data_IF_448798166823
#
_entry.id   IF_448798166823
#
_cell.length_a   1.000
_cell.length_b   1.000
_cell.length_c   1.000
_cell.angle_alpha   90.00
_cell.angle_beta   90.00
_cell.angle_gamma   90.00
#
_symmetry.space_group_name_H-M   'P 1'
#
loop_
_entity.id
_entity.type
_entity.pdbx_description
1 polymer ?
#
# COMPACT_ATOMS: atom_id res chain seq x y z
N UNK A 1 4.01 -10.12 16.73
CA UNK A 1 2.85 -9.39 17.20
C UNK A 1 1.39 -9.55 16.09
N UNK A 2 0.51 -10.49 16.48
CA UNK A 2 -0.18 -10.38 15.90
C UNK A 2 -1.79 -10.19 15.99
N UNK A 3 -2.55 -9.44 14.88
CA UNK A 3 -4.01 -8.57 14.98
C UNK A 3 -5.47 -10.16 15.18
N UNK A 4 -5.09 -11.08 15.63
CA UNK A 4 -5.72 -12.37 15.27
C UNK A 4 -6.69 -11.73 16.46
N UNK A 5 -8.31 -11.72 15.92
CA UNK A 5 -9.14 -11.02 16.72
C UNK A 5 -9.84 -9.41 17.26
N UNK A 6 -8.46 -8.71 16.59
CA UNK A 6 -8.14 -7.65 17.31
C UNK A 6 -8.82 -6.76 15.89
N UNK A 7 -8.90 -6.86 14.45
CA UNK A 7 -8.45 -6.39 13.08
C UNK A 7 -9.72 -7.48 12.46
N UNK A 8 -10.81 -6.79 11.40
CA UNK A 8 -11.99 -7.34 10.75
C UNK A 8 -11.59 -6.60 9.46
N UNK A 9 -11.26 -7.19 8.14
CA UNK A 9 -10.96 -6.58 6.85
C UNK A 9 -11.88 -7.05 6.00
N UNK A 10 -12.67 -6.25 5.50
CA UNK A 10 -13.24 -6.51 3.94
C UNK A 10 -12.78 -5.66 3.04
N UNK A 11 -12.72 -6.86 1.89
CA UNK A 11 -12.28 -5.75 0.76
C UNK A 11 -13.32 -5.99 -0.82
N UNK A 12 -13.19 -4.98 -1.57
CA UNK A 12 -14.31 -5.41 -2.40
C UNK A 12 -13.37 -4.35 -3.63
N UNK A 13 -13.59 -5.01 -5.23
CA UNK A 13 -12.68 -4.01 -5.92
C UNK A 13 -13.62 -4.60 -7.01
N UNK A 14 -14.29 -3.83 -7.80
CA UNK A 14 -15.10 -3.64 -9.28
C UNK A 14 -14.86 -2.53 -10.66
N UNK A 15 -14.75 -3.41 -11.60
CA UNK A 15 -14.08 -2.58 -13.00
C UNK A 15 -15.75 -1.43 -12.90
N UNK A 16 -16.44 -1.66 -12.54
CA UNK A 16 -17.18 -0.32 -13.15
C UNK A 16 -18.25 -1.09 -14.40
N UNK A 17 -19.03 -0.29 -14.72
CA UNK A 17 -19.65 -0.28 -15.89
C UNK A 17 -19.24 0.13 -17.19
N UNK A 18 -18.44 0.58 -17.32
CA UNK A 18 -17.54 1.41 -18.64
C UNK A 18 -15.98 1.04 -18.95
N UNK A 19 -15.48 0.66 -18.03
CA UNK A 19 -14.46 0.13 -18.20
C UNK A 19 -14.43 -1.48 -18.63
N UNK A 20 -13.16 -1.74 -19.33
CA UNK A 20 -12.97 -3.34 -19.57
C UNK A 20 -12.36 -3.96 -18.87
N UNK A 21 -11.26 -3.11 -18.26
CA UNK A 21 -10.16 -3.68 -17.26
C UNK A 21 -10.49 -3.03 -15.89
N UNK A 22 -10.30 -3.67 -14.58
CA UNK A 22 -9.83 -2.81 -13.36
C UNK A 22 -8.52 -2.92 -13.00
N UNK A 23 -8.11 -1.29 -13.15
CA UNK A 23 -6.41 -1.19 -12.62
C UNK A 23 -6.21 -1.15 -11.35
N UNK A 24 -7.51 -1.35 -10.61
CA UNK A 24 -6.99 -1.05 -9.52
C UNK A 24 -6.59 -2.64 -8.20
N UNK A 25 -5.91 -2.75 -7.31
CA UNK A 25 -5.20 -3.75 -6.75
C UNK A 25 -5.54 -3.65 -5.72
N UNK A 26 -5.74 -4.36 -4.52
CA UNK A 26 -6.06 -4.73 -3.07
C UNK A 26 -5.12 -5.84 -2.39
N UNK A 27 -4.24 -5.76 -1.44
CA UNK A 27 -3.48 -6.50 -0.85
C UNK A 27 -4.11 -6.36 0.70
N UNK A 28 -4.05 -7.62 1.44
CA UNK A 28 -4.24 -7.46 3.38
C UNK A 28 -3.82 -8.75 3.86
N UNK A 29 -3.45 -8.38 5.00
CA UNK A 29 -2.73 -8.93 6.05
C UNK A 29 -3.09 -8.75 7.33
N UNK A 30 -4.27 -9.41 7.94
CA UNK A 30 -4.62 -8.99 8.91
C UNK A 30 -4.03 -9.48 10.11
N UNK A 31 -3.32 -10.49 10.18
CA UNK A 31 -2.56 -10.86 11.25
C UNK A 31 -1.38 -10.17 11.21
N UNK A 32 -0.74 -9.57 10.97
CA UNK A 32 -0.03 -8.54 10.16
C UNK A 32 -0.33 -7.19 10.53
N UNK A 33 -1.42 -6.99 10.25
CA UNK A 33 -1.84 -5.71 10.36
C UNK A 33 -1.96 -4.34 9.19
N UNK A 34 -1.33 -5.29 7.83
CA UNK A 34 -1.42 -4.49 6.97
C UNK A 34 -2.25 -4.85 5.78
N UNK A 35 -2.61 -3.48 5.38
CA UNK A 35 -3.45 -3.03 4.17
C UNK A 35 -2.61 -2.51 2.90
N UNK A 36 -2.93 -2.81 2.00
CA UNK A 36 -2.83 -1.55 0.86
C UNK A 36 -3.69 -1.36 -0.63
N UNK A 37 -3.40 -0.46 -1.05
CA UNK A 37 -4.56 0.17 -1.84
C UNK A 37 -3.61 0.66 -3.36
N UNK A 38 -3.67 0.27 -4.07
CA UNK A 38 -3.30 1.13 -5.36
C UNK A 38 -4.64 0.96 -6.83
N UNK A 39 -4.20 2.06 -7.21
CA UNK A 39 -4.96 2.69 -8.47
C UNK A 39 -3.95 3.00 -9.37
N UNK A 40 -3.72 2.36 -10.02
CA UNK A 40 -3.13 1.81 -11.54
C UNK A 40 -3.42 2.99 -12.77
N UNK A 41 -2.81 3.44 -13.47
CA UNK A 41 -2.78 4.32 -14.69
C UNK A 41 -1.79 3.90 -15.79
N UNK A 42 -2.27 3.87 -16.55
CA UNK A 42 -1.26 3.60 -17.77
C UNK A 42 -2.03 2.79 -19.19
N UNK A 43 -1.42 2.63 -20.71
CA UNK A 43 -1.81 2.28 -21.76
C UNK A 43 -1.87 0.66 -21.41
N UNK A 44 -3.61 0.18 -22.33
CA UNK A 44 -4.03 -0.88 -22.57
C UNK A 44 -3.60 -1.75 -20.93
N UNK A 45 -2.78 -2.85 -20.20
CA UNK A 45 -2.84 -3.17 -19.28
C UNK A 45 -1.85 -2.72 -18.02
N UNK A 46 -1.07 -1.45 -18.82
CA UNK A 46 0.27 -1.08 -18.05
C UNK A 46 -0.24 -0.73 -16.44
N UNK A 47 -1.55 -0.25 -16.54
CA UNK A 47 -1.90 0.34 -15.20
C UNK A 47 -2.02 -0.86 -14.06
N UNK A 48 -3.33 -1.94 -14.67
CA UNK A 48 -3.10 -3.56 -13.99
C UNK A 48 -1.66 -3.41 -13.23
N UNK A 49 -0.83 -3.87 -14.15
CA UNK A 49 0.73 -4.27 -13.98
C UNK A 49 1.25 -3.28 -12.75
N UNK A 50 1.13 -2.13 -13.33
CA UNK A 50 1.73 -1.42 -11.67
C UNK A 50 1.34 -1.07 -10.59
N UNK A 51 0.02 -0.88 -10.25
CA UNK A 51 -0.93 -1.56 -9.18
C UNK A 51 -0.40 -2.60 -8.82
N UNK A 52 -0.43 -3.62 -9.48
CA UNK A 52 -0.23 -5.16 -9.16
C UNK A 52 1.45 -5.20 -8.57
N UNK A 53 2.16 -4.89 -9.24
CA UNK A 53 3.50 -4.78 -8.64
C UNK A 53 3.68 -3.92 -7.35
N UNK A 54 3.10 -2.83 -7.11
CA UNK A 54 3.00 -2.15 -5.60
C UNK A 54 2.39 -2.93 -4.90
N UNK A 55 1.64 -3.27 -5.04
CA UNK A 55 0.92 -4.47 -3.82
C UNK A 55 1.45 -6.10 -3.75
N UNK A 56 1.72 -6.37 -4.21
CA UNK A 56 2.58 -7.42 -4.44
C UNK A 56 4.21 -7.68 -3.92
N UNK A 57 4.80 -6.19 -4.34
CA UNK A 57 6.03 -6.05 -3.62
C UNK A 57 5.57 -5.54 -2.14
N UNK A 58 5.06 -4.85 -2.06
CA UNK A 58 4.89 -4.09 -0.50
C UNK A 58 4.50 -5.22 0.81
N UNK A 59 3.32 -5.65 -0.01
CA UNK A 59 2.58 -7.19 1.12
C UNK A 59 3.94 -8.17 1.40
N UNK A 60 4.87 -8.59 0.27
CA UNK A 60 5.25 -9.42 0.54
C UNK A 60 6.97 -9.03 1.13
N UNK A 61 7.01 -8.48 1.31
CA UNK A 61 8.52 -7.46 1.78
C UNK A 61 8.29 -7.05 3.09
N UNK A 62 7.08 -6.34 3.23
CA UNK A 62 6.76 -5.71 4.44
C UNK A 62 6.00 -7.43 5.62
N UNK A 63 5.22 -8.49 4.97
CA UNK A 63 5.12 -9.73 5.87
C UNK A 63 6.38 -10.32 6.47
N UNK A 64 7.33 -10.42 5.60
CA UNK A 64 8.67 -11.27 5.80
C UNK A 64 9.38 -9.79 6.66
N UNK A 65 9.59 -8.72 6.69
CA UNK A 65 9.97 -7.79 8.11
C UNK A 65 9.55 -7.93 8.84
N UNK A 66 7.96 -7.77 9.12
CA UNK A 66 7.18 -7.85 10.29
C UNK A 66 7.47 -9.52 11.24
N UNK A 67 8.03 -10.32 10.24
CA UNK A 67 8.20 -11.97 11.23
C UNK A 67 9.43 -11.72 11.77
N UNK A 68 10.24 -10.73 11.47
CA UNK A 68 12.09 -10.70 12.15
C UNK A 68 12.05 -9.42 13.13
N UNK A 69 11.14 -8.24 12.74
CA UNK A 69 11.52 -6.58 13.29
C UNK A 69 9.96 -6.55 14.10
N UNK A 70 9.49 -5.50 15.26
CA UNK A 70 8.84 -5.29 15.32
C UNK A 70 8.60 -3.49 15.27
N UNK A 71 7.63 -3.34 14.58
CA UNK A 71 7.50 -1.92 14.32
C UNK A 71 7.18 -1.07 15.15
N UNK A 72 7.47 -1.09 16.55
CA UNK A 72 7.66 0.06 17.13
C UNK A 72 8.99 -0.09 17.79
N UNK A 73 9.67 -0.80 17.29
CA UNK A 73 11.07 -0.53 17.37
C UNK A 73 12.05 0.92 17.08
N UNK A 74 12.72 1.17 17.80
CA UNK A 74 13.11 2.47 17.35
C UNK A 74 14.42 2.48 16.59
N UNK A 75 14.89 2.45 15.44
CA UNK A 75 16.07 2.43 14.76
C UNK A 75 17.10 2.76 15.88
N UNK A 76 18.55 2.28 15.88
CA UNK A 76 19.37 2.82 16.77
C UNK A 76 20.39 4.03 16.20
N UNK A 77 20.23 3.83 14.85
CA UNK A 77 21.22 5.04 13.84
C UNK A 77 20.08 6.12 13.53
N UNK A 78 19.38 6.09 13.05
CA UNK A 78 18.09 7.63 13.01
C UNK A 78 17.64 7.65 13.98
N UNK A 79 17.29 6.80 14.82
CA UNK A 79 16.02 7.09 16.26
C UNK A 79 14.85 7.30 15.81
N UNK A 80 14.26 6.80 14.94
CA UNK A 80 12.93 6.97 14.27
C UNK A 80 12.46 5.60 14.82
N UNK A 81 11.15 5.74 14.68
CA UNK A 81 10.42 4.14 14.66
C UNK A 81 10.74 3.70 13.20
N UNK A 82 10.55 2.14 13.92
CA UNK A 82 11.39 1.24 12.31
C UNK A 82 9.98 1.08 11.65
N UNK A 83 9.01 1.33 12.07
CA UNK A 83 7.63 1.38 11.07
C UNK A 83 7.49 2.47 10.10
N UNK A 84 8.17 3.82 10.10
CA UNK A 84 8.80 4.54 9.88
C UNK A 84 9.12 4.27 8.10
N UNK A 85 10.38 3.87 9.14
CA UNK A 85 11.66 3.64 8.13
C UNK A 85 11.33 2.00 7.08
N UNK A 86 10.35 1.51 7.37
CA UNK A 86 10.04 -0.25 6.70
C UNK A 86 9.15 0.64 5.68
N UNK A 87 8.52 1.60 5.63
CA UNK A 87 7.14 1.55 4.73
C UNK A 87 7.92 2.33 3.53
N UNK A 88 8.67 3.14 4.19
CA UNK A 88 9.73 4.52 3.35
C UNK A 88 10.35 3.37 2.49
N UNK A 89 10.91 2.58 3.13
CA UNK A 89 12.28 1.63 1.77
C UNK A 89 11.63 0.79 1.31
N UNK A 90 10.27 0.02 1.87
CA UNK A 90 9.42 -0.70 0.94
C UNK A 90 8.55 0.25 -0.16
N UNK A 91 8.08 1.38 0.27
CA UNK A 91 7.94 2.25 -0.99
C UNK A 91 8.53 2.65 -2.47
N UNK A 92 9.99 2.77 -1.55
CA UNK A 92 11.07 3.21 -2.56
C UNK A 92 11.16 1.95 -3.23
N UNK A 93 11.51 1.03 -2.62
CA UNK A 93 11.56 -0.15 -3.87
C UNK A 93 10.50 -0.72 -4.70
N UNK A 94 9.54 -0.47 -4.37
CA UNK A 94 8.06 -1.15 -5.03
C UNK A 94 8.13 0.18 -6.09
N UNK A 95 8.38 1.73 -6.34
CA UNK A 95 8.33 2.94 -7.12
C UNK A 95 9.60 1.77 -8.27
N UNK A 96 11.01 1.51 -7.45
CA UNK A 96 11.58 1.60 -8.01
C UNK A 96 11.86 0.18 -9.15
N UNK A 97 11.05 -0.90 -9.07
CA UNK A 97 10.45 -2.19 -9.30
C UNK A 97 9.66 -1.53 -10.92
N UNK A 98 8.58 -0.68 -10.57
CA UNK A 98 7.70 -0.28 -11.38
C UNK A 98 8.54 0.63 -12.67
N UNK A 99 9.05 1.76 -12.08
CA UNK A 99 9.71 3.02 -13.02
C UNK A 99 10.84 1.55 -14.32
N UNK A 100 11.93 0.24 -13.26
CA UNK A 100 12.43 -0.19 -14.60
C UNK A 100 11.62 -1.24 -15.36
N UNK A 101 10.86 -1.31 -14.82
CA UNK A 101 9.98 -2.58 -15.75
C UNK A 101 8.87 -1.19 -16.99
N UNK A 102 8.78 -0.53 -16.71
CA UNK A 102 8.33 0.51 -17.31
C UNK A 102 9.34 1.24 -18.89
N UNK A 103 10.94 1.37 -18.30
CA UNK A 103 11.90 1.58 -18.79
C UNK A 103 12.24 0.56 -19.69
N UNK A 104 11.91 -0.92 -19.21
CA UNK A 104 12.75 -1.74 -20.35
C UNK A 104 11.55 -2.41 -21.24
N UNK A 105 10.57 -2.43 -21.10
CA UNK A 105 9.17 -2.60 -21.49
C UNK A 105 8.85 -1.63 -22.17
N UNK A 106 8.13 -1.72 -23.76
CA UNK A 106 8.16 -0.44 -24.68
C UNK A 106 6.16 -0.52 -24.12
N UNK A 107 5.82 -1.49 -23.75
CA UNK A 107 4.12 -1.56 -23.59
C UNK A 107 3.82 -1.25 -22.32
N UNK A 108 4.83 -1.06 -21.41
CA UNK A 108 4.60 -0.44 -19.93
C UNK A 108 4.73 1.09 -19.91
N UNK A 109 5.50 1.65 -21.10
CA UNK A 109 5.47 3.02 -20.97
C UNK A 109 4.95 4.19 -20.16
N UNK A 110 5.26 4.70 -19.23
CA UNK A 110 4.56 6.07 -18.84
C UNK A 110 3.44 5.04 -17.68
N UNK A 111 3.35 3.52 -17.70
CA UNK A 111 2.55 3.26 -16.05
C UNK A 111 3.08 3.78 -15.00
N UNK A 112 2.21 3.77 -14.31
CA UNK A 112 1.70 4.51 -12.60
C UNK A 112 0.90 3.68 -11.53
N UNK A 113 1.07 4.14 -10.90
CA UNK A 113 0.10 4.15 -9.66
C UNK A 113 -0.18 5.02 -8.31
N UNK A 114 -1.06 5.17 -8.06
CA UNK A 114 -1.59 5.70 -6.66
C UNK A 114 -0.89 4.33 -5.52
N UNK A 115 -1.09 4.83 -4.32
CA UNK A 115 -0.89 3.90 -2.95
C UNK A 115 -1.38 4.27 -2.23
N UNK A 116 -2.38 3.69 -1.25
CA UNK A 116 -2.36 3.72 0.50
C UNK A 116 -1.80 2.68 0.54
N UNK A 117 -1.61 2.97 2.09
CA UNK A 117 -0.48 1.58 3.11
C UNK A 117 -1.09 2.32 4.32
N UNK A 118 -1.79 0.97 5.08
CA UNK A 118 -1.92 1.14 6.44
C UNK A 118 -1.20 -0.05 7.12
N UNK A 119 -0.23 0.60 8.49
CA UNK A 119 0.23 -0.39 9.11
C UNK A 119 -0.17 -0.49 10.34
N UNK A 120 -0.93 -1.52 10.87
CA UNK A 120 -1.55 -1.14 11.93
C UNK A 120 -0.34 -2.06 13.45
N UNK A 121 -0.03 -1.12 14.24
CA UNK A 121 0.51 -1.41 15.21
C UNK A 121 0.35 -1.25 16.57
N UNK A 122 0.73 -1.79 17.85
CA UNK A 122 0.46 -1.24 19.01
C UNK A 122 -1.46 -0.60 18.91
N UNK A 123 -1.84 0.17 19.62
CA UNK A 123 -2.87 0.98 19.69
C UNK A 123 -2.70 2.09 18.65
N UNK A 124 -1.93 1.94 16.96
CA UNK A 124 -1.60 3.30 16.28
C UNK A 124 -1.97 2.36 14.78
N UNK A 125 -1.85 3.30 13.90
CA UNK A 125 -1.96 3.01 12.09
C UNK A 125 -1.54 4.18 11.93
N UNK A 126 -0.17 3.22 11.36
CA UNK A 126 0.50 4.26 10.36
C UNK A 126 -0.01 4.18 8.60
N UNK A 127 -0.05 5.77 8.17
CA UNK A 127 -0.62 5.76 6.78
C UNK A 127 0.43 6.17 6.62
N UNK A 128 0.46 5.28 5.16
CA UNK A 128 1.74 6.13 3.81
C UNK A 128 0.80 6.58 2.53
N UNK A 129 0.74 7.31 1.87
CA UNK A 129 -0.01 7.24 0.86
C UNK A 129 0.61 8.60 -0.13
N UNK A 130 0.47 7.98 -1.79
CA UNK A 130 1.27 8.83 -3.11
C UNK A 130 -0.21 8.95 -4.25
N UNK A 131 -0.85 10.08 -4.56
CA UNK A 131 -1.65 10.39 -5.26
C UNK A 131 -2.32 10.67 -4.79
N UNK A 132 -4.14 10.39 -5.45
CA UNK A 132 -5.32 10.70 -4.83
C UNK A 132 -6.56 9.53 -4.46
N UNK A 133 -6.00 8.67 -4.46
CA UNK A 133 -6.69 7.19 -3.80
C UNK A 133 -6.42 7.81 -1.86
N UNK A 134 -7.85 7.22 -1.42
CA UNK A 134 -8.15 8.26 -0.33
C UNK A 134 -7.92 7.13 0.84
N UNK A 135 -7.73 6.99 2.69
CA UNK A 135 -8.41 6.67 3.43
C UNK A 135 -8.97 7.73 4.35
N UNK A 136 -10.40 7.22 4.74
CA UNK A 136 -10.82 7.75 5.65
C UNK A 136 -11.27 6.97 6.61
N UNK A 137 -11.67 7.75 7.99
CA UNK A 137 -11.81 7.39 9.46
C UNK A 137 -13.27 7.48 9.72
N UNK A 138 -13.87 6.77 10.31
CA UNK A 138 -15.15 6.29 11.16
C UNK A 138 -14.91 6.19 12.48
N UNK A 139 -14.91 7.37 13.40
CA UNK A 139 -15.22 6.81 14.94
C UNK A 139 -16.09 8.02 15.49
N UNK A 140 -17.19 7.13 16.25
CA UNK A 140 -18.28 7.90 16.77
C UNK A 140 -18.96 8.72 16.08
N UNK A 141 -19.55 8.71 15.11
CA UNK A 141 -20.28 8.85 13.84
C UNK A 141 -19.84 10.43 13.16
N UNK A 142 -18.17 9.76 13.50
CA UNK A 142 -17.47 11.75 12.77
C UNK A 142 -16.94 10.38 11.70
N UNK A 143 -17.44 10.94 10.52
CA UNK A 143 -16.46 10.52 9.34
C UNK A 143 -14.90 11.86 8.74
N UNK A 144 -13.58 11.27 8.99
CA UNK A 144 -13.12 12.49 8.31
C UNK A 144 -11.93 11.87 7.57
N UNK A 145 -11.77 12.36 6.26
CA UNK A 145 -10.58 11.65 5.26
C UNK A 145 -9.60 12.30 6.13
N UNK A 146 -8.14 11.28 6.33
CA UNK A 146 -7.28 11.03 6.69
C UNK A 146 -6.01 11.82 5.79
N UNK A 147 -6.12 10.90 4.32
CA UNK A 147 -4.84 11.54 3.70
C UNK A 147 -5.38 12.52 2.69
N UNK A 148 -4.04 13.32 2.38
CA UNK A 148 -4.73 14.59 1.52
C UNK A 148 -4.12 14.13 -0.10
N UNK A 149 -4.97 14.47 -1.04
CA UNK A 149 -4.53 14.07 -2.43
C UNK A 149 -3.72 14.97 -2.63
N UNK A 150 -2.61 14.52 -3.97
CA UNK A 150 -1.86 15.06 -4.27
C UNK A 150 -1.90 15.80 -5.64
#
# INVERSE_FOLDING_TARGET
MTFSGALEIASCTDPGMVRAHNEDSIASDGEKGLVVLADGMGGYNAGEVASGMATTVLITELQQLLDKRTPYETDAESGQLLAHQLLRDQIAKANSSIYQAAQSQPQYAGMGTTLVVCLFYDNRVLVAHLGDSRLYVLRESKFKQVTRDH
#
